data_IF_348421959257
#
_entry.id   IF_348421959257
#
_cell.length_a   1.000
_cell.length_b   1.000
_cell.length_c   1.000
_cell.angle_alpha   90.00
_cell.angle_beta   90.00
_cell.angle_gamma   90.00
#
_symmetry.space_group_name_H-M   'P 1'
#
loop_
_entity.id
_entity.type
_entity.pdbx_description
1 polymer ?
#
# COMPACT_ATOMS: atom_id res chain seq x y z
N UNK A 1 -24.15 5.42 0.59
CA UNK A 1 -24.55 4.19 0.33
C UNK A 1 -25.52 3.70 -1.09
N UNK A 2 -25.95 4.79 -1.66
CA UNK A 2 -26.36 4.40 -3.14
C UNK A 2 -25.78 4.30 -4.19
N UNK A 3 -24.17 5.44 -3.68
CA UNK A 3 -23.24 5.40 -4.81
C UNK A 3 -22.30 4.17 -4.74
N UNK A 4 -22.71 3.34 -3.69
CA UNK A 4 -21.34 2.33 -3.12
C UNK A 4 -22.08 1.51 -4.06
N UNK A 5 -23.91 1.42 -3.91
CA UNK A 5 -24.14 -0.06 -4.67
C UNK A 5 -24.24 0.05 -6.01
N UNK A 6 -24.31 1.52 -6.45
CA UNK A 6 -24.03 1.82 -8.27
C UNK A 6 -22.31 1.36 -8.90
N UNK A 7 -21.67 1.45 -8.04
CA UNK A 7 -20.32 1.47 -8.20
C UNK A 7 -19.95 -0.41 -8.48
N UNK A 8 -20.71 -1.11 -7.27
CA UNK A 8 -20.55 -2.37 -7.32
C UNK A 8 -21.27 -3.19 -8.16
N UNK A 9 -22.37 -2.45 -8.25
CA UNK A 9 -23.04 -3.09 -9.69
C UNK A 9 -22.70 -2.92 -11.27
N UNK A 10 -21.59 -1.63 -11.21
CA UNK A 10 -21.17 -1.43 -12.65
C UNK A 10 -19.80 -2.45 -12.46
N UNK A 11 -19.31 -2.94 -11.60
CA UNK A 11 -18.03 -3.59 -11.79
C UNK A 11 -18.71 -4.93 -11.86
N UNK A 12 -20.12 -5.45 -11.21
CA UNK A 12 -20.39 -7.06 -11.37
C UNK A 12 -20.81 -6.46 -13.43
N UNK A 13 -21.41 -5.72 -13.66
CA UNK A 13 -21.78 -5.90 -15.21
C UNK A 13 -20.45 -5.66 -15.84
N UNK A 14 -19.42 -5.17 -15.46
CA UNK A 14 -18.21 -5.12 -16.33
C UNK A 14 -17.77 -6.74 -16.19
N UNK A 15 -17.75 -7.41 -15.44
CA UNK A 15 -17.14 -8.91 -15.24
C UNK A 15 -17.91 -9.45 -15.51
N UNK A 16 -19.61 -8.92 -15.98
CA UNK A 16 -20.26 -10.12 -16.55
C UNK A 16 -19.88 -10.29 -18.04
N UNK A 17 -19.97 -8.72 -18.60
CA UNK A 17 -19.36 -8.92 -20.42
C UNK A 17 -18.21 -9.30 -20.48
N UNK A 18 -17.42 -9.33 -19.79
CA UNK A 18 -16.18 -9.83 -19.86
C UNK A 18 -15.43 -10.50 -19.02
N UNK A 19 -15.46 -11.94 -18.54
CA UNK A 19 -15.00 -12.93 -16.90
C UNK A 19 -13.56 -12.56 -17.33
N UNK A 20 -12.56 -12.06 -18.19
CA UNK A 20 -11.03 -12.94 -18.79
C UNK A 20 -11.01 -10.68 -18.24
N UNK A 21 -11.92 -10.03 -17.85
CA UNK A 21 -10.99 -8.47 -17.31
C UNK A 21 -10.70 -8.46 -15.97
N UNK A 22 -9.32 -8.66 -16.44
CA UNK A 22 -8.51 -8.98 -14.93
C UNK A 22 -8.47 -7.38 -14.31
N UNK A 23 -8.49 -6.32 -15.21
CA UNK A 23 -8.41 -4.59 -14.69
C UNK A 23 -9.53 -4.43 -13.82
N UNK A 24 -10.74 -5.17 -14.45
CA UNK A 24 -11.89 -4.78 -14.11
C UNK A 24 -12.26 -5.57 -12.77
N UNK A 25 -11.22 -6.58 -12.62
CA UNK A 25 -11.41 -7.55 -11.02
C UNK A 25 -10.67 -7.36 -10.33
N UNK A 26 -9.26 -6.46 -10.59
CA UNK A 26 -8.79 -5.63 -9.73
C UNK A 26 -8.99 -4.41 -8.91
N UNK A 27 -9.46 -3.46 -9.69
CA UNK A 27 -10.56 -2.24 -9.48
C UNK A 27 -11.71 -2.84 -8.32
N UNK A 28 -12.27 -3.72 -9.25
CA UNK A 28 -13.17 -4.39 -8.02
C UNK A 28 -12.68 -5.21 -6.61
N UNK A 29 -11.74 -5.62 -7.01
CA UNK A 29 -11.41 -6.37 -5.62
C UNK A 29 -10.83 -5.11 -4.37
N UNK A 30 -10.07 -3.99 -4.58
CA UNK A 30 -9.59 -2.73 -4.21
C UNK A 30 -10.54 -1.80 -3.76
N UNK A 31 -12.23 -1.87 -4.68
CA UNK A 31 -13.25 -1.09 -4.13
C UNK A 31 -13.84 -1.90 -3.02
N UNK A 32 -13.99 -3.80 -2.90
CA UNK A 32 -14.15 -4.38 -1.69
C UNK A 32 -13.51 -4.04 -0.39
N UNK A 33 -12.48 -3.95 -0.84
CA UNK A 33 -11.07 -3.76 0.52
C UNK A 33 -10.98 -2.80 1.28
N UNK A 34 -11.93 -1.58 0.01
CA UNK A 34 -11.66 -0.20 0.60
C UNK A 34 -13.01 0.19 2.00
N UNK A 35 -14.09 -0.63 1.77
CA UNK A 35 -15.21 -1.19 2.57
C UNK A 35 -15.37 -2.40 3.74
N UNK A 36 -13.79 -2.84 3.84
CA UNK A 36 -13.84 -3.72 4.62
C UNK A 36 -14.21 -5.39 4.62
N UNK A 37 -14.50 -5.43 2.91
CA UNK A 37 -15.08 -6.85 2.45
C UNK A 37 -13.64 -7.43 2.21
N UNK A 38 -13.07 -7.59 3.03
CA UNK A 38 -11.79 -8.11 2.59
C UNK A 38 -11.36 -9.40 1.57
N UNK A 39 -12.51 -10.47 2.40
CA UNK A 39 -12.13 -11.73 1.60
C UNK A 39 -12.85 -11.92 0.43
N UNK A 40 -13.57 -11.22 0.16
CA UNK A 40 -14.53 -10.83 -1.32
C UNK A 40 -13.43 -10.17 -2.33
N UNK A 41 -12.47 -9.28 -1.53
CA UNK A 41 -11.46 -8.62 -2.43
C UNK A 41 -10.28 -9.08 -3.09
N UNK A 42 -9.96 -9.83 -1.90
CA UNK A 42 -9.20 -10.98 -1.97
C UNK A 42 -9.64 -12.23 -3.06
N UNK A 43 -10.35 -12.01 -3.54
CA UNK A 43 -10.81 -13.60 -4.35
C UNK A 43 -10.95 -12.61 -5.65
N UNK A 44 -11.72 -11.88 -5.47
CA UNK A 44 -11.39 -10.69 -7.02
C UNK A 44 -9.75 -10.64 -7.61
N UNK A 45 -8.66 -10.38 -6.69
CA UNK A 45 -7.72 -10.13 -6.88
C UNK A 45 -7.44 -11.23 -7.32
N UNK A 46 -7.29 -12.67 -6.69
CA UNK A 46 -6.88 -13.92 -7.07
C UNK A 46 -7.61 -14.00 -8.81
N UNK A 47 -9.17 -14.14 -8.65
CA UNK A 47 -9.04 -13.81 -9.74
C UNK A 47 -8.75 -13.53 -11.53
N UNK A 48 -8.38 -12.51 -11.10
CA UNK A 48 -7.89 -11.18 -11.88
C UNK A 48 -6.21 -11.93 -12.00
N UNK A 49 -5.61 -12.40 -10.98
CA UNK A 49 -4.19 -13.41 -10.97
C UNK A 49 -4.26 -14.81 -12.10
N UNK A 50 -5.22 -15.36 -12.27
CA UNK A 50 -5.61 -16.44 -12.91
C UNK A 50 -5.69 -16.13 -14.05
N UNK A 51 -5.29 -15.13 -14.86
CA UNK A 51 -5.24 -14.79 -16.18
C UNK A 51 -4.03 -14.46 -16.39
N UNK A 52 -3.60 -15.50 -17.67
CA UNK A 52 -1.98 -15.29 -17.89
C UNK A 52 -1.63 -14.13 -18.91
N UNK A 53 -2.83 -13.77 -19.23
CA UNK A 53 -2.80 -12.66 -20.27
C UNK A 53 -2.51 -11.26 -19.46
N UNK A 54 -2.96 -11.38 -18.13
CA UNK A 54 -2.79 -9.74 -17.44
C UNK A 54 -1.95 -9.12 -17.44
N UNK A 55 -2.25 -7.31 -17.86
CA UNK A 55 -0.75 -7.04 -17.99
C UNK A 55 0.02 -6.39 -16.88
N UNK A 56 -0.62 -6.17 -15.65
CA UNK A 56 -0.32 -5.85 -14.67
C UNK A 56 -0.29 -6.58 -13.75
N UNK A 57 -0.07 -7.95 -13.45
CA UNK A 57 -0.42 -8.95 -12.59
C UNK A 57 0.43 -8.61 -11.29
N UNK A 58 1.82 -7.85 -10.78
CA UNK A 58 2.29 -6.82 -9.62
C UNK A 58 1.13 -5.74 -9.12
N UNK A 59 0.40 -5.13 -9.90
CA UNK A 59 -0.75 -4.42 -9.20
C UNK A 59 -1.80 -5.19 -8.47
N UNK A 60 -2.23 -6.03 -8.97
CA UNK A 60 -3.02 -6.80 -8.48
C UNK A 60 -2.41 -7.81 -7.35
N UNK A 61 -1.24 -8.41 -7.26
CA UNK A 61 -0.21 -8.52 -6.26
C UNK A 61 -0.12 -7.65 -4.76
N UNK A 62 0.03 -6.27 -5.50
CA UNK A 62 0.16 -5.10 -4.63
C UNK A 62 -0.95 -4.66 -3.48
N UNK A 63 -2.06 -4.53 -4.54
CA UNK A 63 -3.68 -4.36 -4.72
C UNK A 63 -3.71 -5.56 -3.09
N UNK A 64 -3.72 -6.93 -3.07
CA UNK A 64 -4.27 -7.86 -2.63
C UNK A 64 -3.40 -7.93 -1.37
N UNK A 65 -1.56 -7.48 -1.07
CA UNK A 65 -1.14 -7.33 -0.12
C UNK A 65 -1.21 -6.41 0.77
N UNK A 66 -2.08 -5.39 0.30
CA UNK A 66 -2.57 -4.20 1.00
C UNK A 66 -3.89 -4.61 1.80
N UNK A 67 -4.69 -5.26 1.05
CA UNK A 67 -6.09 -5.88 1.66
C UNK A 67 -5.51 -6.69 2.80
N UNK A 68 -5.20 -7.81 2.43
CA UNK A 68 -5.33 -8.78 3.26
C UNK A 68 -4.30 -7.93 4.40
N UNK A 69 -3.31 -6.45 4.58
CA UNK A 69 -2.72 -6.18 6.00
C UNK A 69 -4.37 -5.35 6.37
N UNK A 70 -4.83 -5.04 5.98
CA UNK A 70 -6.23 -4.21 6.24
C UNK A 70 -6.66 -5.94 7.41
N UNK A 71 -6.91 -6.34 6.12
CA UNK A 71 -7.57 -7.58 7.17
C UNK A 71 -6.96 -8.02 8.50
N UNK A 72 -5.95 -7.90 8.85
CA UNK A 72 -4.83 -8.03 9.79
C UNK A 72 -4.07 -9.22 9.10
N UNK A 73 -3.55 -9.85 8.32
CA UNK A 73 -3.21 -11.08 7.76
C UNK A 73 -1.77 -10.71 6.96
N UNK A 74 -0.86 -10.80 7.73
CA UNK A 74 0.39 -10.02 8.12
C UNK A 74 1.34 -10.82 7.23
N UNK A 75 0.81 -12.31 7.23
CA UNK A 75 1.78 -13.23 6.60
C UNK A 75 1.28 -13.36 5.13
N UNK A 76 0.01 -13.18 4.60
CA UNK A 76 -0.45 -12.85 3.07
C UNK A 76 -0.27 -11.57 2.59
N UNK A 77 -0.31 -10.95 3.31
CA UNK A 77 0.39 -8.92 3.25
C UNK A 77 1.71 -9.33 2.60
N UNK A 78 2.59 -9.59 3.19
CA UNK A 78 4.06 -9.79 3.22
C UNK A 78 4.54 -10.72 1.66
N UNK A 79 3.46 -12.26 1.65
CA UNK A 79 3.92 -12.89 0.26
C UNK A 79 3.06 -12.50 -0.77
N UNK A 80 2.26 -11.24 -0.62
CA UNK A 80 1.85 -10.84 -2.02
C UNK A 80 2.60 -9.78 -2.17
N UNK A 81 2.93 -8.77 -1.45
CA UNK A 81 4.05 -7.15 -1.76
C UNK A 81 5.42 -7.90 -2.38
N UNK A 82 5.59 -9.21 -1.52
CA UNK A 82 7.21 -9.79 -2.05
C UNK A 82 6.76 -10.00 -3.55
N UNK A 83 5.83 -10.72 -4.11
CA UNK A 83 5.36 -11.38 -5.04
C UNK A 83 5.24 -10.25 -6.33
N UNK A 84 4.76 -8.92 -6.19
CA UNK A 84 4.73 -7.80 -6.65
C UNK A 84 5.74 -7.46 -7.24
N UNK A 85 7.27 -7.23 -6.14
CA UNK A 85 8.46 -6.75 -6.04
C UNK A 85 9.27 -7.93 -6.98
N UNK A 86 8.89 -9.44 -7.06
CA UNK A 86 9.82 -10.20 -8.19
C UNK A 86 9.17 -9.87 -9.45
N UNK A 87 8.15 -9.09 -9.53
CA UNK A 87 8.06 -9.10 -10.96
C UNK A 87 8.21 -7.98 -11.20
N UNK A 88 8.28 -6.43 -10.77
CA UNK A 88 8.48 -5.29 -10.70
C UNK A 88 9.19 -4.70 -9.44
N UNK A 89 10.71 -5.29 -9.31
CA UNK A 89 11.29 -4.80 -8.17
C UNK A 89 11.85 -3.53 -7.69
N UNK A 90 11.59 -2.72 -9.22
CA UNK A 90 11.92 -1.22 -8.40
C UNK A 90 10.40 -0.50 -8.75
N UNK A 91 9.26 -0.83 -8.36
CA UNK A 91 8.14 -0.31 -7.76
C UNK A 91 8.22 0.01 -6.89
N UNK A 92 8.21 1.68 -6.43
CA UNK A 92 8.75 2.60 -5.37
C UNK A 92 7.31 2.51 -4.66
N UNK A 93 6.01 2.34 -5.08
CA UNK A 93 4.48 2.10 -4.30
C UNK A 93 4.60 0.81 -3.33
N UNK A 94 4.91 -0.46 -4.13
CA UNK A 94 5.35 -1.53 -3.61
C UNK A 94 6.41 -1.81 -2.30
N UNK A 95 7.32 -0.86 -2.59
CA UNK A 95 8.67 -0.86 -1.96
C UNK A 95 8.36 -0.26 -0.62
N UNK A 96 7.47 1.24 -0.63
CA UNK A 96 7.13 1.77 0.73
C UNK A 96 5.53 1.11 1.24
N UNK A 97 5.18 0.38 1.10
CA UNK A 97 4.13 -0.54 1.28
C UNK A 97 4.68 -1.77 2.30
N UNK A 98 5.63 -2.55 1.39
CA UNK A 98 6.54 -3.17 2.49
C UNK A 98 7.43 -2.88 3.56
N UNK A 99 7.79 -1.77 3.06
CA UNK A 99 8.10 -1.18 4.31
C UNK A 99 7.43 -0.60 5.52
N UNK A 100 5.89 -0.36 4.99
CA UNK A 100 5.44 0.02 6.24
C UNK A 100 4.89 -1.12 7.50
N UNK A 101 5.03 -2.19 6.29
CA UNK A 101 4.45 -3.23 6.96
C UNK A 101 5.43 -3.77 7.88
N UNK A 102 6.76 -4.07 7.31
CA UNK A 102 8.21 -4.41 8.13
C UNK A 102 8.31 -3.60 9.14
N UNK A 103 8.15 -1.88 9.09
CA UNK A 103 8.26 -1.36 10.32
C UNK A 103 7.16 -1.73 11.56
N UNK A 104 5.75 -1.73 11.38
CA UNK A 104 4.64 -2.76 12.07
C UNK A 104 5.18 -3.92 12.58
N UNK A 105 6.56 -4.95 12.09
CA UNK A 105 6.72 -5.75 13.00
C UNK A 105 8.05 -5.81 13.36
N UNK A 106 8.25 -4.77 13.21
CA UNK A 106 9.38 -3.84 14.48
C UNK A 106 10.81 -4.49 13.48
N UNK A 107 10.79 -4.94 12.43
CA UNK A 107 11.88 -4.88 11.41
C UNK A 107 12.79 -3.87 10.67
N UNK A 108 12.99 -3.26 11.61
CA UNK A 108 13.49 -2.08 11.84
C UNK A 108 14.88 -1.25 10.26
N UNK A 109 15.57 -2.22 10.61
CA UNK A 109 17.19 -2.60 9.49
C UNK A 109 16.08 -2.84 7.89
N UNK A 110 15.48 -3.48 7.37
CA UNK A 110 14.37 -3.89 6.34
C UNK A 110 13.63 -3.32 5.97
N UNK A 111 12.84 -2.09 6.93
CA UNK A 111 12.39 -0.54 7.22
C UNK A 111 13.28 0.05 6.05
N UNK A 112 13.96 0.19 6.84
CA UNK A 112 14.94 1.32 6.30
C UNK A 112 15.64 0.87 4.92
N UNK A 113 16.22 -0.03 4.60
CA UNK A 113 16.62 -0.59 3.41
C UNK A 113 15.50 -0.51 2.51
N UNK A 114 14.21 -0.82 2.58
CA UNK A 114 13.25 -0.80 1.63
C UNK A 114 12.41 0.69 1.63
N UNK A 115 12.56 1.54 2.25
CA UNK A 115 12.51 3.04 2.52
C UNK A 115 13.57 3.89 1.83
N UNK A 116 14.90 3.08 1.79
CA UNK A 116 16.39 3.77 0.77
C UNK A 116 15.88 3.61 -0.38
N UNK A 117 15.58 2.49 -1.01
CA UNK A 117 15.09 1.85 -2.20
C UNK A 117 14.13 2.78 -2.87
N UNK A 118 13.10 2.88 -1.88
CA UNK A 118 11.89 3.89 -2.29
C UNK A 118 12.49 4.98 -2.47
N UNK A 119 13.21 5.88 -2.23
CA UNK A 119 13.75 7.25 -1.63
C UNK A 119 14.39 7.63 -2.86
N UNK A 120 15.54 5.93 -3.85
CA UNK A 120 16.44 6.68 -4.86
C UNK A 120 15.64 6.16 -6.24
N UNK A 121 14.01 5.78 -6.11
CA UNK A 121 12.77 6.00 -7.36
C UNK A 121 11.80 6.68 -7.49
N UNK A 122 11.81 7.53 -6.67
CA UNK A 122 10.41 8.41 -6.28
C UNK A 122 10.54 9.25 -5.38
N UNK A 123 9.97 10.72 -5.33
CA UNK A 123 10.10 12.28 -5.16
C UNK A 123 9.48 11.58 -3.74
N UNK A 124 9.84 12.09 -2.38
CA UNK A 124 9.39 11.90 -1.38
C UNK A 124 7.51 12.00 -0.90
N UNK A 125 6.85 11.75 -0.91
CA UNK A 125 5.70 11.60 -0.38
C UNK A 125 5.15 11.90 1.20
N UNK A 126 4.22 12.41 2.04
CA UNK A 126 3.68 12.31 3.34
C UNK A 126 3.96 10.80 3.66
N UNK A 127 2.91 10.11 3.59
CA UNK A 127 3.76 8.46 4.02
C UNK A 127 5.12 8.39 4.01
N UNK A 128 5.34 8.19 3.26
CA UNK A 128 7.08 7.93 3.07
C UNK A 128 7.79 8.73 3.99
N UNK A 129 7.93 9.98 4.01
CA UNK A 129 8.46 10.98 4.94
C UNK A 129 7.72 10.65 6.30
N UNK A 130 6.67 10.71 7.01
CA UNK A 130 5.82 10.17 8.42
C UNK A 130 6.50 8.63 8.47
N UNK A 131 6.74 7.81 7.53
CA UNK A 131 7.78 6.61 7.86
C UNK A 131 9.00 6.44 8.09
N UNK A 132 9.25 7.15 7.92
CA UNK A 132 11.41 7.55 7.96
C UNK A 132 11.20 8.38 9.11
N UNK A 133 10.47 9.41 9.28
CA UNK A 133 10.54 10.42 10.78
C UNK A 133 9.71 9.07 11.78
N UNK A 134 8.87 8.09 11.59
CA UNK A 134 8.91 7.23 12.71
C UNK A 134 9.87 6.05 13.00
N UNK A 135 10.33 6.00 11.98
CA UNK A 135 11.38 4.82 11.80
C UNK A 135 13.33 5.64 12.88
N UNK A 136 13.68 6.81 11.92
CA UNK A 136 14.81 7.31 12.99
C UNK A 136 14.14 7.92 14.17
N UNK A 137 13.05 8.01 14.77
CA UNK A 137 12.57 7.88 15.98
C UNK A 137 12.48 6.75 16.98
N UNK A 138 12.48 5.80 16.44
CA UNK A 138 12.83 4.24 16.77
C UNK A 138 14.11 3.78 16.66
N UNK A 139 14.87 4.54 15.78
CA UNK A 139 16.28 4.02 15.61
C UNK A 139 17.15 4.93 16.82
N UNK A 140 16.22 5.74 17.11
CA UNK A 140 16.98 6.98 18.20
C UNK A 140 17.98 8.04 18.07
N UNK A 141 17.83 8.10 16.03
CA UNK A 141 18.19 9.10 15.35
C UNK A 141 17.35 10.32 15.34
N UNK A 142 17.56 11.11 16.53
CA UNK A 142 17.08 12.39 16.40
C UNK A 142 17.79 13.40 15.21
N UNK A 143 18.63 13.51 14.44
CA UNK A 143 18.94 14.14 13.25
C UNK A 143 17.60 14.66 12.18
N UNK A 144 17.98 12.85 11.68
CA UNK A 144 17.02 12.33 10.61
C UNK A 144 15.73 12.82 11.48
N UNK A 145 15.23 12.03 12.23
CA UNK A 145 13.88 12.50 13.07
C UNK A 145 13.29 14.03 12.43
N UNK A 146 14.26 14.63 12.98
CA UNK A 146 13.84 16.27 12.46
C UNK A 146 13.85 16.89 11.22
N UNK A 147 14.53 16.31 10.40
CA UNK A 147 15.27 16.36 8.70
C UNK A 147 14.03 15.74 8.54
N UNK A 148 13.57 14.55 8.78
CA UNK A 148 12.24 14.16 7.80
C UNK A 148 11.12 14.99 8.75
N UNK A 149 10.87 15.42 9.82
CA UNK A 149 9.87 16.29 10.20
C UNK A 149 9.51 17.65 9.38
N UNK A 150 10.86 18.48 9.40
CA UNK A 150 10.72 19.27 8.84
C UNK A 150 10.53 19.55 7.15
N UNK A 151 11.22 18.46 6.38
CA UNK A 151 10.34 18.15 5.28
C UNK A 151 8.91 18.08 4.95
N UNK A 152 7.91 17.04 5.88
CA UNK A 152 6.97 16.93 6.03
C UNK A 152 6.08 18.35 6.03
N UNK A 153 6.26 19.22 7.16
CA UNK A 153 5.90 20.30 7.29
C UNK A 153 6.18 20.91 6.14
N UNK A 154 6.94 21.25 5.49
CA UNK A 154 6.99 22.05 4.43
C UNK A 154 6.45 21.64 2.96
N UNK A 155 6.36 20.68 2.70
CA UNK A 155 6.06 19.86 1.40
C UNK A 155 4.56 19.76 1.37
N UNK A 156 4.49 19.02 3.10
CA UNK A 156 2.42 18.80 2.60
C UNK A 156 2.21 19.11 4.14
N UNK A 157 2.04 20.41 4.33
CA UNK A 157 1.33 20.83 5.04
C UNK A 157 0.35 20.96 5.55
N UNK A 158 -1.18 20.30 5.04
CA UNK A 158 -2.07 19.74 5.14
C UNK A 158 -2.42 18.07 5.02
N UNK A 159 -1.53 17.35 5.00
CA UNK A 159 -1.41 16.21 4.97
C UNK A 159 -2.03 15.55 6.19
N UNK A 160 -2.38 14.73 6.35
CA UNK A 160 -2.92 13.92 7.74
C UNK A 160 -1.53 13.70 9.00
N UNK A 161 -0.28 13.30 7.96
CA UNK A 161 1.01 12.91 8.76
C UNK A 161 1.54 13.75 9.17
N UNK A 162 1.24 15.25 8.90
CA UNK A 162 2.01 16.75 9.03
C UNK A 162 0.77 17.30 10.40
N UNK A 163 -0.38 16.65 10.75
CA UNK A 163 -1.33 17.04 11.76
C UNK A 163 -0.95 15.96 12.53
N UNK A 164 -0.73 14.51 12.29
CA UNK A 164 -0.08 13.74 13.53
C UNK A 164 0.99 14.33 13.98
N UNK A 165 1.77 14.79 13.41
CA UNK A 165 3.06 15.29 13.37
C UNK A 165 3.32 16.30 14.93
N UNK A 166 2.37 17.53 14.52
CA UNK A 166 2.45 18.50 15.13
C UNK A 166 1.20 18.04 16.70
N UNK A 167 0.46 17.31 16.91
CA UNK A 167 -0.49 16.35 17.62
C UNK A 167 0.42 15.46 18.31
N UNK A 168 1.91 15.14 18.22
CA UNK A 168 2.41 14.46 18.79
C UNK A 168 1.97 12.92 19.02
N UNK A 169 1.56 12.75 17.91
CA UNK A 169 0.96 11.22 17.76
C UNK A 169 1.59 10.55 16.62
N UNK A 170 2.42 9.69 17.08
CA UNK A 170 3.40 8.55 16.21
C UNK A 170 3.25 7.24 16.30
N UNK A 171 2.18 6.98 16.61
CA UNK A 171 1.92 5.18 16.53
C UNK A 171 0.61 5.09 15.58
#
# INVERSE_FOLDING_TARGET
LAEDKLAEENFRRAIELDRSDSEARNNFGWFLCTRGRYDEGLEQFSAALRNPLYARPEDAMANAGQCAERKGDLALAEANLRKSLKLQPDNPNTLLKLAGLRFRQGQLMETQQLLGRHAELAPPTAESLWLGLRLERKLGDRVQEAAYGLQLRKRFPDSNEARLLLSGQYE
#
